data_IF_834723147143
#
_entry.id   IF_834723147143
#
_cell.length_a   1.000
_cell.length_b   1.000
_cell.length_c   1.000
_cell.angle_alpha   90.00
_cell.angle_beta   90.00
_cell.angle_gamma   90.00
#
_symmetry.space_group_name_H-M   'P 1'
#
loop_
_entity.id
_entity.type
_entity.pdbx_description
1 polymer ?
#
# COMPACT_ATOMS: atom_id res chain seq x y z
N UNK A 1 19.17 0.52 3.38
CA UNK A 1 18.21 0.72 3.62
C UNK A 1 17.30 1.97 4.09
N UNK A 2 16.19 2.21 3.74
CA UNK A 2 15.86 4.06 4.27
C UNK A 2 15.47 3.71 5.74
N UNK A 3 15.76 5.17 6.13
CA UNK A 3 15.65 5.13 7.81
C UNK A 3 14.34 5.50 8.22
N UNK A 4 13.77 5.86 7.35
CA UNK A 4 11.86 5.61 7.60
C UNK A 4 11.34 5.19 6.31
N UNK A 5 10.98 3.76 7.08
CA UNK A 5 10.79 2.96 5.91
C UNK A 5 9.51 2.60 6.44
N UNK A 6 8.92 1.66 4.84
CA UNK A 6 7.29 1.96 4.44
C UNK A 6 6.66 1.39 6.14
N UNK A 7 6.81 0.24 6.43
CA UNK A 7 6.48 -0.18 7.99
C UNK A 7 6.20 0.55 8.75
N UNK A 8 7.34 1.84 9.25
CA UNK A 8 7.60 2.62 10.04
C UNK A 8 6.14 3.39 9.71
N UNK A 9 6.22 4.39 8.45
CA UNK A 9 5.63 5.26 8.18
C UNK A 9 3.82 4.99 8.46
N UNK A 10 3.84 3.28 7.89
CA UNK A 10 2.26 2.74 8.08
C UNK A 10 1.90 2.77 9.53
N UNK A 11 3.14 1.71 10.09
CA UNK A 11 2.38 1.58 11.58
C UNK A 11 1.98 3.17 12.68
N UNK A 12 3.19 4.41 12.24
CA UNK A 12 2.60 5.69 12.70
C UNK A 12 1.67 6.69 12.30
N UNK A 13 0.99 6.14 11.40
CA UNK A 13 -0.24 6.47 10.85
C UNK A 13 -1.19 5.62 11.36
N UNK A 14 -0.97 4.55 11.67
CA UNK A 14 -2.47 3.74 12.85
C UNK A 14 -2.21 4.43 13.71
N UNK A 15 -0.54 4.46 14.65
CA UNK A 15 -0.83 4.76 15.64
C UNK A 15 -1.62 6.68 15.82
N UNK A 16 -1.18 7.37 15.16
CA UNK A 16 -1.72 8.46 15.28
C UNK A 16 -2.79 8.49 15.42
N UNK A 17 -3.82 7.91 14.49
CA UNK A 17 -5.35 7.39 14.05
C UNK A 17 -5.90 7.52 15.58
N UNK A 18 -5.26 6.55 16.30
CA UNK A 18 -6.15 5.97 17.22
C UNK A 18 -5.38 6.79 18.47
N UNK A 19 -5.00 7.89 18.62
CA UNK A 19 -4.68 9.02 19.10
C UNK A 19 -6.14 10.10 19.16
N UNK A 20 -6.31 9.79 18.08
CA UNK A 20 -7.11 11.03 18.09
C UNK A 20 -8.50 11.08 18.20
N UNK A 21 -9.01 12.61 19.15
CA UNK A 21 -10.43 11.93 19.74
C UNK A 21 -11.50 11.81 19.32
N UNK A 22 -11.49 11.91 18.20
CA UNK A 22 -12.79 11.47 17.05
C UNK A 22 -12.53 10.00 17.46
N UNK A 23 -11.19 9.19 16.79
CA UNK A 23 -11.54 7.78 16.96
C UNK A 23 -11.36 7.51 18.30
N UNK A 24 -11.93 7.48 19.52
CA UNK A 24 -12.56 7.36 20.15
C UNK A 24 -13.91 6.76 20.81
N UNK A 25 -14.39 7.57 20.23
CA UNK A 25 -15.95 7.28 19.51
C UNK A 25 -16.05 6.42 18.52
N UNK A 26 -15.90 6.39 17.61
CA UNK A 26 -15.46 5.50 16.61
C UNK A 26 -15.82 3.93 16.73
N UNK A 27 -16.73 3.22 15.92
CA UNK A 27 -17.08 1.43 16.17
C UNK A 27 -15.69 0.69 15.93
N UNK A 28 -15.06 -0.01 17.00
CA UNK A 28 -13.87 -0.55 16.80
C UNK A 28 -13.98 -1.34 15.61
N UNK A 29 -15.44 -1.72 14.77
CA UNK A 29 -15.15 -2.42 14.07
C UNK A 29 -14.27 -1.10 12.44
N UNK A 30 -14.52 0.06 12.58
CA UNK A 30 -13.41 1.01 11.57
C UNK A 30 -12.35 1.34 11.79
N UNK A 31 -11.82 1.17 13.64
CA UNK A 31 -10.27 1.22 12.90
C UNK A 31 -9.56 -0.17 12.64
N UNK A 32 -9.98 -1.54 12.95
CA UNK A 32 -9.81 -3.23 12.56
C UNK A 32 -9.69 -2.78 10.81
N UNK A 33 -10.95 -1.97 10.22
CA UNK A 33 -10.89 -1.90 8.86
C UNK A 33 -9.83 -1.23 8.63
N UNK A 34 -9.27 -0.31 9.53
CA UNK A 34 -8.22 0.27 8.67
C UNK A 34 -7.00 -0.31 9.07
N UNK A 35 -7.04 -1.17 10.09
CA UNK A 35 -5.85 -2.07 10.42
C UNK A 35 -5.60 -3.01 9.03
N UNK A 36 -6.71 -3.47 8.68
CA UNK A 36 -6.33 -4.56 7.97
C UNK A 36 -5.88 -3.72 6.14
N UNK A 37 -6.84 -2.67 6.07
CA UNK A 37 -6.46 -1.44 5.22
C UNK A 37 -4.76 -1.41 4.93
N UNK A 38 -4.33 -1.12 6.18
CA UNK A 38 -2.88 -0.54 6.40
C UNK A 38 -2.07 -1.92 6.07
N UNK A 39 -2.17 -3.29 6.73
CA UNK A 39 -1.27 -4.28 6.27
C UNK A 39 -1.80 -4.66 4.65
N UNK A 40 -3.24 -4.77 4.32
CA UNK A 40 -2.83 -4.50 2.74
C UNK A 40 -2.80 -3.77 1.57
N UNK A 41 -1.96 -3.02 2.35
CA UNK A 41 -1.13 -1.80 1.49
C UNK A 41 0.35 -1.96 1.86
N UNK A 42 0.82 -2.51 2.94
CA UNK A 42 2.13 -3.79 3.25
C UNK A 42 2.37 -4.45 2.05
N UNK A 43 1.36 -5.51 2.13
CA UNK A 43 1.34 -6.57 1.06
C UNK A 43 1.87 -6.32 -0.50
N UNK A 44 0.49 -5.16 -0.31
CA UNK A 44 0.74 -5.19 -1.96
C UNK A 44 1.95 -4.36 -2.08
N UNK A 45 2.63 -3.34 -1.41
CA UNK A 45 4.10 -2.67 -1.58
C UNK A 45 4.74 -3.62 -1.78
N UNK A 46 4.75 -4.67 -0.94
CA UNK A 46 6.18 -6.18 -0.98
C UNK A 46 5.78 -6.91 -2.58
N UNK A 47 4.62 -6.85 -3.40
CA UNK A 47 4.54 -7.54 -4.27
C UNK A 47 5.10 -6.84 -5.66
N UNK A 48 4.27 -5.55 -5.53
CA UNK A 48 4.95 -4.65 -6.35
C UNK A 48 5.81 -4.14 -6.63
N UNK A 49 6.43 -3.85 -5.66
CA UNK A 49 7.93 -2.82 -5.68
C UNK A 49 9.01 -2.94 -6.72
N UNK A 50 9.21 -4.68 -6.67
CA UNK A 50 10.26 -5.16 -7.83
C UNK A 50 9.14 -5.49 -8.89
N UNK A 51 8.34 -4.91 -9.22
CA UNK A 51 7.48 -5.21 -10.53
C UNK A 51 7.20 -3.82 -11.40
N UNK A 52 6.87 -3.10 -10.23
CA UNK A 52 5.86 -2.01 -10.46
C UNK A 52 6.25 -0.53 -10.77
N UNK A 53 7.08 -0.41 -9.32
CA UNK A 53 7.17 0.46 -8.81
C UNK A 53 9.22 0.89 -9.06
N UNK A 54 9.52 0.32 -9.46
CA UNK A 54 11.16 0.91 -9.73
C UNK A 54 11.46 1.70 -11.17
N UNK A 55 11.78 2.13 -11.19
CA UNK A 55 12.70 2.38 -12.63
C UNK A 55 13.77 2.27 -13.56
N UNK A 56 14.06 2.43 -14.20
CA UNK A 56 15.21 1.22 -14.29
C UNK A 56 16.55 1.05 -14.16
N UNK A 57 16.48 2.42 -13.82
CA UNK A 57 18.30 2.40 -13.17
C UNK A 57 18.29 1.84 -11.52
N UNK A 58 16.98 1.98 -10.62
CA UNK A 58 16.55 1.10 -9.84
C UNK A 58 17.01 0.11 -9.41
N UNK A 59 17.03 -0.85 -10.62
CA UNK A 59 16.93 -2.54 -11.03
C UNK A 59 18.09 -2.84 -10.54
N UNK A 60 18.95 -2.44 -10.54
CA UNK A 60 20.54 -2.68 -9.99
C UNK A 60 20.57 -2.71 -8.44
N UNK A 61 20.20 -1.49 -8.08
CA UNK A 61 20.15 -1.24 -6.08
C UNK A 61 19.21 -2.23 -5.93
N UNK A 62 18.08 -2.79 -6.80
CA UNK A 62 17.05 -3.63 -5.86
C UNK A 62 17.91 -5.56 -5.73
N UNK A 63 18.32 -5.39 -6.52
CA UNK A 63 18.90 -6.73 -6.60
C UNK A 63 20.20 -6.82 -5.75
N UNK A 64 20.83 -5.71 -5.50
CA UNK A 64 22.19 -5.68 -4.46
C UNK A 64 21.66 -5.83 -3.24
N UNK A 65 20.54 -5.03 -3.04
CA UNK A 65 19.77 -4.87 -1.95
C UNK A 65 18.75 -6.38 -1.12
N UNK A 66 18.45 -7.46 -2.39
CA UNK A 66 17.89 -8.54 -1.72
C UNK A 66 18.98 -9.35 -1.57
N UNK A 67 19.90 -9.29 -1.85
CA UNK A 67 21.39 -10.25 -1.78
C UNK A 67 21.81 -10.32 -0.32
N UNK A 68 21.84 -8.62 -0.05
CA UNK A 68 22.70 -8.22 0.93
C UNK A 68 21.15 -8.47 2.46
N UNK A 69 19.94 -8.28 1.88
CA UNK A 69 19.16 -8.51 3.37
C UNK A 69 18.25 -9.65 2.54
N UNK A 70 18.23 -10.81 2.41
CA UNK A 70 17.63 -11.80 1.90
C UNK A 70 16.22 -11.93 2.67
N UNK A 71 16.10 -11.86 4.13
CA UNK A 71 14.91 -11.74 5.27
C UNK A 71 14.14 -10.80 5.43
N UNK A 72 14.82 -9.75 4.95
CA UNK A 72 14.07 -8.59 4.98
C UNK A 72 12.81 -8.62 4.00
N UNK A 73 11.46 -7.81 4.14
CA UNK A 73 10.50 -7.33 3.01
C UNK A 73 11.15 -6.11 2.37
N UNK A 74 10.16 -5.66 1.51
CA UNK A 74 10.20 -4.20 0.96
C UNK A 74 9.93 -3.02 1.85
N UNK A 75 9.01 -3.51 2.21
CA UNK A 75 8.50 -2.39 3.50
C UNK A 75 9.35 -2.20 4.49
N UNK A 76 10.15 -3.15 4.50
CA UNK A 76 11.02 -2.50 5.93
C UNK A 76 12.75 -2.12 5.19
N UNK A 77 12.93 -1.72 3.48
CA UNK A 77 14.18 -1.60 3.17
C UNK A 77 13.64 -0.35 2.63
N UNK A 78 12.48 0.31 1.75
CA UNK A 78 12.11 1.05 0.70
C UNK A 78 11.48 2.19 1.87
N UNK A 79 11.25 3.45 1.07
CA UNK A 79 10.72 4.63 2.15
C UNK A 79 9.38 5.37 1.40
N UNK A 80 9.21 6.62 1.73
CA UNK A 80 8.45 7.27 1.48
C UNK A 80 7.71 7.70 -0.26
N UNK A 81 9.05 7.86 -1.07
CA UNK A 81 9.03 8.14 -2.15
C UNK A 81 8.32 6.74 -2.99
N UNK A 82 8.77 5.30 -2.81
CA UNK A 82 8.12 4.39 -3.03
C UNK A 82 6.60 4.00 -3.09
N UNK A 83 6.07 4.31 -1.72
CA UNK A 83 5.03 4.48 -0.98
C UNK A 83 3.73 4.90 -1.95
N UNK A 84 4.59 6.64 -2.08
CA UNK A 84 3.84 7.56 -3.05
C UNK A 84 3.46 6.68 -4.42
N UNK A 85 4.56 6.26 -4.61
CA UNK A 85 3.92 5.50 -6.49
C UNK A 85 3.35 4.34 -6.29
N UNK A 86 2.89 3.65 -5.26
CA UNK A 86 2.22 2.79 -4.66
C UNK A 86 0.93 3.49 -4.90
N UNK A 87 0.63 4.61 -4.67
CA UNK A 87 -0.40 5.12 -4.67
C UNK A 87 -1.37 5.76 -5.81
N UNK A 88 -0.22 6.48 -7.31
CA UNK A 88 -0.54 6.55 -8.17
C UNK A 88 -0.96 5.43 -8.94
N UNK A 89 -0.60 3.71 -8.87
CA UNK A 89 -0.47 2.69 -9.37
C UNK A 89 -2.10 2.26 -8.94
N UNK A 90 -2.74 2.58 -7.48
CA UNK A 90 -3.46 2.48 -6.89
C UNK A 90 -4.57 2.98 -7.42
N UNK A 91 -4.76 4.04 -7.75
CA UNK A 91 -5.46 4.96 -7.76
C UNK A 91 -5.85 4.32 -9.58
N UNK A 92 -5.20 4.03 -10.61
CA UNK A 92 -5.59 3.36 -11.81
C UNK A 92 -6.35 2.37 -12.00
N UNK A 93 -5.82 1.23 -10.58
CA UNK A 93 -5.99 0.11 -10.52
C UNK A 93 -7.50 0.10 -10.05
N UNK A 94 -8.01 0.91 -9.18
CA UNK A 94 -9.19 1.33 -8.58
C UNK A 94 -10.20 1.76 -9.80
N UNK A 95 -9.64 2.62 -10.61
CA UNK A 95 -10.12 3.27 -11.32
C UNK A 95 -10.97 1.96 -12.45
N UNK A 96 -10.29 1.46 -13.15
CA UNK A 96 -10.86 0.27 -13.59
C UNK A 96 -11.38 -0.64 -13.02
N UNK A 97 -11.36 -0.94 -11.64
CA UNK A 97 -12.56 -1.75 -11.15
C UNK A 97 -13.96 -1.23 -10.60
N UNK A 98 -13.76 0.00 -10.44
CA UNK A 98 -14.80 0.87 -10.06
C UNK A 98 -15.77 0.62 -11.34
N UNK A 99 -15.12 0.91 -12.62
CA UNK A 99 -15.82 1.31 -14.54
C UNK A 99 -16.54 -0.65 -15.07
N UNK A 100 -15.75 -1.24 -14.29
CA UNK A 100 -16.26 -2.77 -14.25
C UNK A 100 -17.10 -3.04 -13.21
N UNK A 101 -17.76 -2.60 -12.41
CA UNK A 101 -18.74 -2.47 -11.40
C UNK A 101 -19.73 -1.72 -12.23
N UNK A 102 -19.79 -0.78 -12.62
CA UNK A 102 -20.05 -0.10 -13.16
C UNK A 102 -21.05 -0.47 -14.61
N UNK A 103 -20.02 -1.33 -15.69
CA UNK A 103 -20.51 -1.45 -16.82
C UNK A 103 -21.10 -3.28 -16.27
N UNK A 104 -21.36 -3.65 -15.53
CA UNK A 104 -21.74 -4.46 -15.20
C UNK A 104 -22.78 -4.32 -14.91
N UNK A 105 -23.26 -3.96 -13.90
CA UNK A 105 -24.63 -3.70 -13.60
C UNK A 105 -25.29 -2.80 -14.86
N UNK A 106 -24.87 -1.84 -15.22
CA UNK A 106 -25.47 -0.99 -16.57
C UNK A 106 -26.09 -2.23 -17.92
N UNK A 107 -25.38 -3.87 -17.68
CA UNK A 107 -25.27 -4.68 -18.34
C UNK A 107 -26.43 -5.57 -18.05
N UNK A 108 -27.13 -5.41 -16.39
CA UNK A 108 -27.87 -6.36 -15.82
C UNK A 108 -29.01 -5.65 -16.03
N UNK A 109 -28.98 -4.56 -16.32
CA UNK A 109 -30.66 -3.60 -16.13
C UNK A 109 -30.90 -2.96 -17.40
N UNK A 110 -30.14 -3.65 -18.19
CA UNK A 110 -30.73 -3.61 -20.05
C UNK A 110 -31.05 -4.67 -20.31
N UNK A 111 -31.47 -6.37 -19.39
CA UNK A 111 -32.33 -7.50 -19.92
C UNK A 111 -33.67 -7.57 -18.93
#
# INVERSE_FOLDING_TARGET
PAKNNVNVILDAFLQWKKEQPDSKNEPSIIFESLSEFNEGIKDYFNVLLGSQLLYRFERMQYSELLEEHPDKKMVDLYGSFHLLRLFVRLGAALSHTILDVMTVDTMQHNI
#
